data_IF_130031014743
#
_entry.id   IF_130031014743
#
_cell.length_a   1.000
_cell.length_b   1.000
_cell.length_c   1.000
_cell.angle_alpha   90.00
_cell.angle_beta   90.00
_cell.angle_gamma   90.00
#
_symmetry.space_group_name_H-M   'P 1'
#
loop_
_entity.id
_entity.type
_entity.pdbx_description
1 polymer ?
#
# COMPACT_ATOMS: atom_id res chain seq x y z
N UNK A 1 10.45 26.20 -7.63
CA UNK A 1 10.88 26.42 -6.18
C UNK A 1 9.75 25.66 -4.85
N UNK A 2 10.47 24.74 -4.23
CA UNK A 2 9.87 23.43 -3.76
C UNK A 2 9.51 24.76 -1.93
N UNK A 3 8.21 24.55 -1.59
CA UNK A 3 7.78 24.71 -1.04
C UNK A 3 8.23 24.27 0.70
N UNK A 4 9.02 24.74 1.75
CA UNK A 4 9.79 24.09 2.60
C UNK A 4 9.23 22.66 3.52
N UNK A 5 7.58 22.96 2.97
CA UNK A 5 6.77 21.89 4.38
C UNK A 5 6.69 20.80 3.11
N UNK A 6 6.48 20.61 1.78
CA UNK A 6 7.02 19.64 0.84
C UNK A 6 8.01 18.81 -0.11
N UNK A 7 8.94 18.40 0.98
CA UNK A 7 10.12 18.11 0.95
C UNK A 7 9.55 16.64 0.94
N UNK A 8 9.91 15.68 0.16
CA UNK A 8 9.95 14.46 -0.85
C UNK A 8 10.95 13.19 0.22
N UNK A 9 12.06 13.64 0.52
CA UNK A 9 12.70 13.24 1.33
C UNK A 9 13.74 14.28 2.77
N UNK A 10 14.21 13.18 3.62
CA UNK A 10 14.12 13.16 4.78
C UNK A 10 15.47 13.03 5.05
N UNK A 11 16.07 14.15 5.83
CA UNK A 11 17.98 13.59 6.78
C UNK A 11 17.58 15.20 7.77
N UNK A 12 18.73 15.50 8.99
CA UNK A 12 18.92 15.49 9.63
C UNK A 12 19.15 17.49 9.47
N UNK A 13 19.54 17.82 8.19
CA UNK A 13 19.39 18.90 7.93
C UNK A 13 17.63 19.71 7.02
N UNK A 14 17.15 18.58 6.75
CA UNK A 14 15.77 18.94 6.00
C UNK A 14 15.13 19.14 7.32
N UNK A 15 15.51 18.25 8.58
CA UNK A 15 14.04 18.09 9.99
C UNK A 15 14.52 19.71 10.73
N UNK A 16 16.01 19.54 10.65
CA UNK A 16 16.15 20.80 11.60
C UNK A 16 15.83 21.95 10.99
N UNK A 17 15.89 22.30 8.98
CA UNK A 17 15.18 23.11 8.71
C UNK A 17 13.81 23.39 8.85
N UNK A 18 13.05 22.03 8.58
CA UNK A 18 11.19 22.28 8.65
C UNK A 18 11.44 22.83 10.34
N UNK A 19 11.70 22.47 11.26
CA UNK A 19 11.21 22.62 12.97
C UNK A 19 11.51 24.13 13.06
N UNK A 20 12.94 24.79 12.20
CA UNK A 20 13.08 26.25 12.97
C UNK A 20 12.26 26.56 12.15
N UNK A 21 11.31 26.37 10.76
CA UNK A 21 10.44 27.55 10.23
C UNK A 21 8.94 26.86 10.59
N UNK A 22 8.84 26.03 11.04
CA UNK A 22 7.66 25.45 11.95
C UNK A 22 7.33 26.39 13.53
N UNK A 23 8.47 26.56 13.92
CA UNK A 23 8.37 27.35 15.07
C UNK A 23 7.72 28.73 14.93
N UNK A 24 7.83 29.29 13.89
CA UNK A 24 7.95 30.64 13.46
C UNK A 24 6.35 30.57 12.43
N UNK A 25 5.72 29.42 11.95
CA UNK A 25 4.68 29.38 11.38
C UNK A 25 3.61 28.95 12.25
N UNK A 26 2.89 30.01 13.54
CA UNK A 26 2.07 29.43 14.23
C UNK A 26 0.33 28.99 13.97
N UNK A 27 -0.14 29.52 12.72
CA UNK A 27 -1.13 29.63 12.31
C UNK A 27 -1.34 28.56 11.44
N UNK A 28 -0.42 28.03 10.83
CA UNK A 28 -0.47 27.00 9.90
C UNK A 28 0.21 25.99 10.65
N UNK A 29 0.88 25.86 11.50
CA UNK A 29 1.65 24.86 11.84
C UNK A 29 1.12 23.71 11.71
N UNK A 30 -0.10 23.15 11.90
CA UNK A 30 -0.97 21.49 12.13
C UNK A 30 -0.84 21.71 10.94
N UNK A 31 -1.36 22.38 9.62
CA UNK A 31 -1.40 21.74 8.04
C UNK A 31 0.03 21.20 8.08
N UNK A 32 1.32 22.20 8.08
CA UNK A 32 2.43 22.04 7.35
C UNK A 32 3.12 21.03 8.33
N UNK A 33 2.75 20.26 9.60
CA UNK A 33 3.15 18.96 9.93
C UNK A 33 2.75 17.79 8.76
N UNK A 34 1.44 17.79 8.46
CA UNK A 34 0.46 16.90 8.19
C UNK A 34 0.63 16.74 6.71
N UNK A 35 0.93 17.71 5.68
CA UNK A 35 1.35 18.13 4.58
C UNK A 35 2.80 17.68 4.39
N UNK A 36 3.28 18.20 4.98
CA UNK A 36 4.92 17.38 5.53
C UNK A 36 5.10 15.58 5.22
N UNK A 37 4.75 15.09 6.67
CA UNK A 37 3.91 13.66 6.79
C UNK A 37 3.29 13.13 5.41
N UNK A 38 2.72 13.74 4.33
CA UNK A 38 2.07 13.35 3.54
C UNK A 38 3.13 12.84 2.46
N UNK A 39 3.93 14.18 2.22
CA UNK A 39 5.09 13.78 1.17
C UNK A 39 6.29 13.34 1.26
N UNK A 40 6.53 12.53 2.86
CA UNK A 40 7.41 11.48 3.19
C UNK A 40 6.50 10.28 3.23
N UNK A 41 5.44 10.44 3.42
CA UNK A 41 4.64 8.74 3.87
C UNK A 41 5.23 7.33 3.27
N UNK A 42 5.66 7.74 1.56
CA UNK A 42 5.97 6.16 1.61
C UNK A 42 7.41 6.42 1.36
N UNK A 43 8.28 7.26 0.92
CA UNK A 43 9.96 7.21 1.49
C UNK A 43 10.73 6.97 2.66
N UNK A 44 9.68 8.31 3.60
CA UNK A 44 10.03 7.79 5.06
C UNK A 44 9.17 7.52 5.99
N UNK A 45 8.56 6.29 5.92
CA UNK A 45 7.00 6.18 6.59
C UNK A 45 7.29 6.42 8.23
N UNK A 46 8.37 5.80 8.66
CA UNK A 46 8.36 5.79 9.91
C UNK A 46 8.39 7.14 10.39
N UNK A 47 9.41 8.07 9.91
CA UNK A 47 9.50 9.86 10.11
C UNK A 47 7.99 10.41 9.84
N UNK A 48 7.08 10.51 9.06
CA UNK A 48 5.47 10.64 8.84
C UNK A 48 4.90 10.10 9.96
N UNK A 49 5.12 8.71 10.49
CA UNK A 49 4.44 8.57 11.50
C UNK A 49 4.81 9.42 12.52
N UNK A 50 6.13 9.67 12.97
CA UNK A 50 6.21 10.37 13.90
C UNK A 50 5.98 11.44 13.94
N UNK A 51 5.74 12.49 12.52
CA UNK A 51 5.08 13.75 12.67
C UNK A 51 3.50 13.64 12.32
N UNK A 52 2.74 12.72 12.43
CA UNK A 52 1.47 12.69 12.60
C UNK A 52 1.35 12.55 13.94
N UNK A 53 1.99 11.32 14.83
CA UNK A 53 2.04 11.42 16.05
C UNK A 53 2.15 13.33 17.01
N UNK A 54 3.30 13.45 16.69
CA UNK A 54 3.72 15.22 16.43
C UNK A 54 2.36 16.06 16.73
N UNK A 55 1.34 15.80 15.23
CA UNK A 55 0.42 16.67 14.60
C UNK A 55 -0.76 16.09 15.85
N UNK A 56 -1.09 15.28 16.32
CA UNK A 56 -1.88 14.47 17.44
C UNK A 56 -1.60 15.11 18.91
N UNK A 57 -0.39 15.04 18.90
CA UNK A 57 0.06 15.66 20.40
C UNK A 57 0.09 17.23 20.33
N UNK A 58 -0.65 18.02 19.33
CA UNK A 58 0.44 19.29 19.56
C UNK A 58 -0.88 20.36 18.94
N UNK A 59 -1.60 19.54 17.85
CA UNK A 59 -2.77 20.23 17.24
C UNK A 59 -3.43 20.93 18.56
N UNK A 60 -4.01 22.10 17.72
CA UNK A 60 -5.13 23.63 18.04
C UNK A 60 -6.26 23.12 17.84
N UNK A 61 -6.53 22.66 17.01
CA UNK A 61 -7.94 22.43 16.32
C UNK A 61 -7.66 21.07 15.53
N UNK A 62 -8.95 20.02 14.81
CA UNK A 62 -9.21 19.03 14.10
C UNK A 62 -9.82 19.11 12.83
N UNK A 63 -9.41 20.14 12.46
CA UNK A 63 -9.54 20.26 10.69
C UNK A 63 -8.56 19.54 9.38
N UNK A 64 -7.13 19.41 10.18
CA UNK A 64 -6.49 18.35 9.27
C UNK A 64 -6.46 16.52 9.74
N UNK A 65 -7.48 16.21 10.47
CA UNK A 65 -7.67 14.71 11.06
C UNK A 65 -7.90 13.80 9.97
N UNK A 66 -8.88 14.06 9.23
CA UNK A 66 -8.81 13.25 8.10
C UNK A 66 -7.75 13.14 7.33
N UNK A 67 -6.72 13.89 7.25
CA UNK A 67 -5.95 13.73 5.92
C UNK A 67 -4.82 13.20 6.84
N UNK A 68 -4.54 13.32 7.98
CA UNK A 68 -3.58 12.77 9.34
C UNK A 68 -3.62 11.39 9.00
N UNK A 69 -4.85 11.15 9.51
CA UNK A 69 -5.11 9.63 9.65
C UNK A 69 -4.92 8.52 8.56
N UNK A 70 -5.36 9.43 7.08
CA UNK A 70 -5.08 9.20 6.08
C UNK A 70 -3.51 8.62 5.34
N UNK A 71 -2.82 9.63 6.10
CA UNK A 71 -1.36 9.61 5.80
C UNK A 71 -0.63 8.57 6.74
N UNK A 72 -1.19 8.38 7.94
CA UNK A 72 -0.54 7.40 9.17
C UNK A 72 -1.09 6.19 8.66
N UNK A 73 -1.86 5.80 7.82
CA UNK A 73 -2.69 4.97 7.07
C UNK A 73 -1.70 4.53 6.20
N UNK A 74 -1.00 4.95 4.96
CA UNK A 74 -0.12 5.25 4.05
C UNK A 74 1.39 4.97 4.26
N UNK A 75 1.70 5.85 5.87
CA UNK A 75 3.11 5.47 6.02
C UNK A 75 2.78 4.04 6.93
N UNK A 76 1.92 3.44 7.76
CA UNK A 76 2.18 2.11 8.64
C UNK A 76 2.08 1.36 7.29
N UNK A 77 1.37 1.76 5.94
CA UNK A 77 1.41 0.80 5.03
C UNK A 77 2.59 0.83 4.66
N UNK A 78 3.12 2.05 4.23
CA UNK A 78 5.15 2.00 3.72
C UNK A 78 5.96 1.48 4.64
N UNK A 79 5.70 1.51 5.80
CA UNK A 79 6.52 1.08 6.93
C UNK A 79 6.82 -0.61 7.26
N UNK A 80 5.85 -1.31 6.32
CA UNK A 80 5.66 -2.90 6.35
C UNK A 80 4.68 -3.74 7.65
N UNK A 81 3.71 -2.70 7.93
CA UNK A 81 2.15 -2.69 8.46
C UNK A 81 1.95 -3.50 8.15
N UNK A 82 1.23 -3.75 6.59
CA UNK A 82 0.52 -4.95 6.37
C UNK A 82 1.35 -6.06 5.91
N UNK A 83 3.07 -6.10 6.29
CA UNK A 83 3.05 -7.28 6.90
C UNK A 83 2.75 -8.30 7.97
N UNK A 84 2.46 -7.60 9.06
CA UNK A 84 1.81 -8.37 9.97
C UNK A 84 0.39 -8.35 9.78
N UNK A 85 -0.33 -7.66 9.12
CA UNK A 85 -1.51 -7.92 8.76
C UNK A 85 -1.71 -8.93 7.93
N UNK A 86 -0.68 -9.38 7.04
CA UNK A 86 -1.23 -10.74 5.86
C UNK A 86 -0.16 -11.99 7.06
N UNK A 87 0.52 -11.82 8.09
CA UNK A 87 0.65 -12.74 8.74
C UNK A 87 -0.05 -13.65 9.83
N UNK A 88 -0.75 -12.53 10.30
CA UNK A 88 -2.54 -12.80 11.13
C UNK A 88 -3.38 -13.04 10.25
N UNK A 89 -3.30 -13.11 8.92
CA UNK A 89 -4.38 -13.54 7.56
C UNK A 89 -3.69 -14.99 7.45
N UNK A 90 -2.33 -15.32 7.28
CA UNK A 90 -2.02 -16.13 6.81
C UNK A 90 -2.05 -17.50 8.08
N UNK A 91 -2.25 -16.73 9.21
CA UNK A 91 -2.59 -17.88 10.53
C UNK A 91 -3.95 -17.99 10.74
N UNK A 92 -5.16 -17.27 10.25
CA UNK A 92 -5.99 -17.38 10.00
C UNK A 92 -6.35 -18.94 8.67
N UNK A 93 -5.70 -18.53 7.77
CA UNK A 93 -5.44 -19.79 6.78
C UNK A 93 -5.41 -20.58 6.99
N UNK A 94 -4.55 -20.99 7.71
CA UNK A 94 -3.69 -22.18 8.16
C UNK A 94 -5.05 -22.58 9.82
N UNK A 95 -5.75 -21.86 10.37
CA UNK A 95 -6.23 -22.29 11.55
C UNK A 95 -5.32 -22.13 12.11
N UNK A 96 -4.55 -21.56 12.68
CA UNK A 96 -3.63 -21.01 13.89
C UNK A 96 -4.79 -19.52 14.49
N UNK A 97 -4.86 -20.01 16.08
CA UNK A 97 -5.91 -18.29 16.05
C UNK A 97 -5.38 -17.42 16.08
N UNK A 98 -6.50 -17.22 15.58
CA UNK A 98 -7.16 -15.65 15.45
C UNK A 98 -7.68 -14.93 16.61
N UNK A 99 -7.10 -13.74 17.32
CA UNK A 99 -7.56 -13.03 17.97
C UNK A 99 -8.99 -11.90 17.30
N UNK A 100 -10.04 -12.09 17.86
CA UNK A 100 -11.04 -12.05 17.77
C UNK A 100 -11.96 -11.10 16.95
N UNK A 101 -10.72 -9.93 16.69
CA UNK A 101 -11.22 -8.54 15.85
C UNK A 101 -10.87 -8.59 14.52
N UNK A 102 -10.33 -9.08 13.60
CA UNK A 102 -9.49 -8.97 11.98
C UNK A 102 -10.82 -9.29 11.58
N UNK A 103 -11.98 -8.33 10.57
CA UNK A 103 -12.50 -8.32 9.81
C UNK A 103 -11.79 -9.32 8.34
N UNK A 104 -11.61 -10.82 8.01
CA UNK A 104 -11.39 -11.77 7.17
C UNK A 104 -11.46 -11.38 5.82
N UNK A 105 -10.70 -11.38 4.85
CA UNK A 105 -11.16 -11.00 3.07
C UNK A 105 -10.65 -12.92 2.76
N UNK A 106 -11.34 -12.86 1.68
CA UNK A 106 -11.05 -14.31 0.84
C UNK A 106 -9.49 -14.46 0.69
N UNK A 107 -9.32 -15.79 0.57
CA UNK A 107 -7.79 -16.42 -0.14
C UNK A 107 -7.19 -15.55 -1.24
N UNK A 108 -8.26 -15.11 -2.07
CA UNK A 108 -8.13 -13.92 -3.17
C UNK A 108 -7.62 -12.88 -3.01
N UNK A 109 -7.89 -12.49 -1.81
CA UNK A 109 -7.47 -11.08 -1.28
C UNK A 109 -6.31 -10.49 -0.77
N UNK A 110 -5.70 -11.98 0.24
CA UNK A 110 -4.73 -12.25 1.01
C UNK A 110 -3.81 -11.99 -0.47
N UNK A 111 -3.55 -12.84 -1.47
CA UNK A 111 -2.74 -13.07 -2.79
C UNK A 111 -3.20 -11.71 -3.29
N UNK A 112 -4.20 -11.09 -3.48
CA UNK A 112 -3.92 -9.86 -4.22
C UNK A 112 -2.98 -8.42 -3.34
N UNK A 113 -3.83 -8.84 -1.93
CA UNK A 113 -2.55 -7.89 -0.83
C UNK A 113 -1.50 -7.94 -0.86
N UNK A 114 -0.86 -9.22 -1.07
CA UNK A 114 0.57 -9.93 -0.85
C UNK A 114 1.30 -9.13 -1.90
N UNK A 115 0.78 -9.21 -3.68
CA UNK A 115 1.51 -8.86 -4.60
C UNK A 115 1.15 -7.27 -4.48
N UNK A 116 0.27 -6.83 -4.58
CA UNK A 116 0.11 -5.35 -4.76
C UNK A 116 1.26 -5.02 -3.82
N UNK A 117 1.22 -5.50 -2.50
CA UNK A 117 2.33 -5.18 -1.60
C UNK A 117 3.69 -5.14 -1.67
N UNK A 118 4.04 -6.08 -2.13
CA UNK A 118 5.51 -6.83 -2.98
C UNK A 118 5.95 -7.37 -1.19
N UNK A 119 5.20 -8.52 -0.49
CA UNK A 119 6.04 -9.04 0.67
C UNK A 119 6.17 -10.10 0.30
N UNK A 120 7.53 -10.17 -0.22
CA UNK A 120 8.16 -11.32 -0.83
C UNK A 120 8.38 -12.50 -0.18
N UNK A 121 8.29 -12.57 1.18
CA UNK A 121 8.12 -13.20 2.69
C UNK A 121 6.55 -14.15 2.16
N UNK A 122 5.65 -13.77 1.38
CA UNK A 122 4.14 -14.24 1.52
C UNK A 122 3.82 -14.70 0.23
N UNK A 123 4.97 -14.54 -0.98
CA UNK A 123 4.90 -15.03 -1.73
C UNK A 123 4.67 -16.56 -2.30
N UNK A 124 5.06 -17.70 -1.06
CA UNK A 124 5.27 -19.09 -1.73
C UNK A 124 3.29 -19.28 -1.07
N UNK A 125 3.49 -18.81 0.12
CA UNK A 125 2.11 -18.89 0.14
C UNK A 125 0.43 -18.32 -0.19
N UNK A 126 0.88 -17.02 -1.05
CA UNK A 126 -0.30 -16.48 -1.83
C UNK A 126 -0.10 -17.32 -3.18
N UNK A 127 0.18 -18.42 -3.37
CA UNK A 127 0.50 -18.79 -4.78
C UNK A 127 -0.15 -19.71 -4.69
N UNK A 128 0.15 -20.71 -3.30
CA UNK A 128 -0.70 -21.66 -2.77
C UNK A 128 -2.31 -21.37 -2.75
N UNK A 129 -2.29 -20.28 -2.20
CA UNK A 129 -3.50 -20.09 -1.72
C UNK A 129 -4.51 -19.96 -3.51
N UNK A 130 -3.86 -19.10 -4.39
CA UNK A 130 -4.11 -19.06 -5.58
C UNK A 130 -4.31 -20.14 -6.39
N UNK A 131 -3.43 -21.12 -6.49
CA UNK A 131 -3.48 -22.91 -7.11
C UNK A 131 -5.05 -22.97 -6.40
N UNK A 132 -5.45 -23.11 -4.83
CA UNK A 132 -6.72 -23.86 -4.51
C UNK A 132 -7.73 -22.82 -5.16
N UNK A 133 -7.90 -21.81 -5.69
CA UNK A 133 -8.85 -21.40 -6.07
C UNK A 133 -9.44 -21.29 -7.85
N UNK A 134 -10.75 -21.80 -7.75
CA UNK A 134 -11.15 -21.67 -9.25
C UNK A 134 -10.55 -20.15 -9.79
N UNK A 135 -10.54 -19.75 -11.29
CA UNK A 135 -10.13 -18.65 -11.72
C UNK A 135 -11.89 -17.99 -11.83
N UNK A 136 -11.77 -16.71 -11.49
CA UNK A 136 -13.21 -15.75 -11.32
C UNK A 136 -13.69 -15.75 -12.46
N UNK A 137 -15.25 -16.12 -13.07
CA UNK A 137 -15.72 -15.78 -14.28
C UNK A 137 -15.59 -14.28 -14.51
N UNK A 138 -15.88 -14.13 -15.93
CA UNK A 138 -15.64 -13.17 -16.73
C UNK A 138 -16.84 -11.98 -16.29
N UNK A 139 -17.91 -12.40 -15.62
CA UNK A 139 -19.01 -11.67 -15.19
C UNK A 139 -18.57 -11.06 -13.78
N UNK A 140 -17.48 -11.73 -13.29
CA UNK A 140 -16.63 -10.84 -11.90
C UNK A 140 -15.40 -9.88 -11.92
N UNK A 141 -15.65 -9.05 -12.84
CA UNK A 141 -14.51 -8.24 -13.04
C UNK A 141 -13.23 -7.66 -12.60
N UNK A 142 -14.22 -7.49 -10.84
CA UNK A 142 -12.93 -7.13 -9.98
C UNK A 142 -12.52 -8.26 -8.91
N UNK A 143 -12.85 -9.65 -8.67
CA UNK A 143 -12.57 -10.54 -8.08
C UNK A 143 -11.37 -11.38 -9.69
N UNK A 144 -11.65 -11.09 -11.04
CA UNK A 144 -10.80 -11.66 -11.83
C UNK A 144 -9.66 -10.52 -12.16
N UNK A 145 -9.88 -9.57 -11.83
CA UNK A 145 -8.92 -8.77 -12.12
C UNK A 145 -7.84 -9.04 -11.04
N UNK A 146 -8.13 -9.01 -9.33
CA UNK A 146 -7.41 -9.37 -8.47
C UNK A 146 -6.71 -10.51 -8.56
N UNK A 147 -7.22 -11.52 -8.84
CA UNK A 147 -6.80 -12.80 -9.29
C UNK A 147 -5.44 -12.52 -10.17
N UNK A 148 -5.82 -12.23 -11.58
CA UNK A 148 -5.06 -11.96 -12.29
C UNK A 148 -4.35 -11.00 -12.14
N UNK A 149 -3.96 -9.98 -10.86
CA UNK A 149 -3.19 -9.32 -10.75
C UNK A 149 -2.07 -9.75 -10.00
N UNK A 150 -2.60 -10.41 -9.03
CA UNK A 150 -1.85 -11.31 -7.91
C UNK A 150 -1.18 -12.33 -8.47
N UNK A 151 -1.64 -13.01 -9.55
CA UNK A 151 -0.46 -13.83 -10.33
C UNK A 151 0.09 -13.53 -10.87
N UNK A 152 0.11 -12.48 -11.79
CA UNK A 152 1.07 -12.30 -12.58
C UNK A 152 2.21 -11.35 -11.83
N UNK A 153 2.24 -10.82 -11.05
CA UNK A 153 2.98 -9.42 -10.28
C UNK A 153 3.72 -10.37 -9.41
N UNK A 154 3.48 -11.59 -8.44
CA UNK A 154 4.11 -12.51 -7.89
C UNK A 154 4.83 -13.37 -9.16
N UNK A 155 4.66 -13.87 -9.83
CA UNK A 155 5.07 -14.97 -10.76
C UNK A 155 6.24 -13.98 -11.44
N UNK A 156 5.91 -12.95 -11.97
CA UNK A 156 7.17 -11.87 -12.09
C UNK A 156 8.15 -11.85 -11.43
N UNK A 157 7.75 -11.31 -10.47
CA UNK A 157 8.75 -10.87 -9.03
C UNK A 157 9.94 -12.52 -8.80
N UNK A 158 9.09 -13.36 -9.24
CA UNK A 158 9.59 -14.78 -8.38
C UNK A 158 10.34 -15.55 -9.94
N UNK A 159 10.17 -14.74 -10.90
CA UNK A 159 10.79 -15.12 -12.00
C UNK A 159 10.55 -17.02 -12.52
N UNK A 160 9.63 -17.45 -11.40
CA UNK A 160 8.73 -19.26 -12.20
C UNK A 160 8.57 -19.17 -13.08
N UNK A 161 7.56 -18.02 -13.20
CA UNK A 161 6.52 -18.21 -14.57
C UNK A 161 6.29 -17.45 -15.28
N UNK A 162 7.42 -16.90 -16.25
CA UNK A 162 7.51 -15.48 -17.21
C UNK A 162 6.31 -15.49 -18.47
N UNK A 163 5.70 -16.85 -18.69
CA UNK A 163 4.60 -16.62 -19.47
C UNK A 163 3.47 -16.47 -19.02
N UNK A 164 3.27 -17.39 -17.67
CA UNK A 164 1.96 -16.97 -17.15
C UNK A 164 2.01 -15.56 -16.29
N UNK A 165 3.14 -14.80 -16.08
CA UNK A 165 2.79 -13.75 -15.91
C UNK A 165 2.37 -12.92 -16.28
N UNK A 166 2.79 -13.05 -18.08
CA UNK A 166 2.20 -12.36 -19.07
C UNK A 166 1.25 -12.27 -19.40
N UNK A 167 0.42 -13.53 -20.12
CA UNK A 167 -0.70 -14.46 -19.68
C UNK A 167 -2.07 -13.08 -18.76
N UNK A 168 -1.55 -13.69 -17.42
CA UNK A 168 -2.38 -12.88 -16.80
C UNK A 168 -2.10 -11.26 -16.38
N UNK A 169 -1.03 -10.97 -16.75
CA UNK A 169 -0.89 -9.34 -16.65
C UNK A 169 -2.29 -8.59 -17.85
N UNK A 170 -1.90 -9.46 -19.01
CA UNK A 170 -2.72 -9.05 -20.56
C UNK A 170 -4.20 -9.00 -19.61
N UNK A 171 -4.57 -10.82 -19.37
CA UNK A 171 -6.30 -10.45 -18.84
C UNK A 171 -6.40 -9.67 -17.59
N UNK A 172 -5.48 -9.32 -16.99
CA UNK A 172 -5.88 -8.07 -15.94
C UNK A 172 -5.73 -6.56 -16.57
N UNK A 173 -5.17 -6.35 -17.58
CA UNK A 173 -5.43 -5.20 -18.41
C UNK A 173 -6.32 -5.36 -18.96
N UNK A 174 -7.23 -6.42 -19.81
CA UNK A 174 -8.10 -6.01 -20.73
C UNK A 174 -9.29 -6.10 -19.74
N UNK A 175 -9.13 -5.77 -18.15
CA UNK A 175 -10.38 -5.31 -17.84
C UNK A 175 -11.43 -4.09 -17.90
N UNK A 176 -12.81 -4.00 -17.71
CA UNK A 176 -13.26 -2.49 -17.46
C UNK A 176 -12.33 -1.30 -16.52
N UNK A 177 -12.28 -0.06 -17.56
CA UNK A 177 -11.13 0.81 -17.51
C UNK A 177 -11.90 1.33 -15.95
N UNK A 178 -13.36 0.89 -15.64
CA UNK A 178 -13.59 1.10 -14.10
C UNK A 178 -12.90 0.98 -13.00
N UNK A 179 -12.56 -0.85 -12.92
CA UNK A 179 -11.47 -1.43 -12.51
C UNK A 179 -10.25 -1.13 -12.09
N UNK A 180 -9.71 -0.98 -13.25
CA UNK A 180 -8.31 0.10 -13.92
C UNK A 180 -7.41 1.01 -12.95
N UNK A 181 -9.31 1.99 -13.00
CA UNK A 181 -8.60 3.46 -12.42
C UNK A 181 -8.84 3.22 -10.77
N UNK A 182 -9.44 2.14 -10.34
CA UNK A 182 -9.59 1.68 -8.63
C UNK A 182 -7.99 1.49 -8.29
N UNK A 183 -7.44 0.50 -9.12
CA UNK A 183 -6.12 0.09 -8.87
C UNK A 183 -5.24 0.46 -9.67
N UNK A 184 -5.06 1.80 -10.15
CA UNK A 184 -4.24 2.10 -10.95
C UNK A 184 -2.99 2.24 -10.65
N UNK A 185 -2.75 1.83 -9.59
CA UNK A 185 -0.86 1.26 -8.93
C UNK A 185 -0.36 -0.27 -9.47
N UNK A 186 -1.77 -0.70 -9.15
CA UNK A 186 -1.73 -2.55 -10.16
C UNK A 186 -1.42 -2.28 -11.35
N UNK A 187 -2.41 -1.70 -12.07
CA UNK A 187 -2.40 -1.50 -13.12
C UNK A 187 -1.03 -1.20 -14.25
N UNK A 188 -0.42 0.27 -13.22
CA UNK A 188 0.75 0.40 -13.73
C UNK A 188 1.86 -0.48 -13.81
N UNK A 189 2.05 -1.41 -12.87
CA UNK A 189 2.76 -2.44 -12.41
C UNK A 189 2.53 -3.76 -13.98
N UNK A 190 1.55 -4.03 -13.87
CA UNK A 190 1.26 -5.52 -14.80
C UNK A 190 1.48 -4.52 -16.78
N UNK A 191 1.83 -3.24 -16.55
CA UNK A 191 2.12 -2.62 -17.80
C UNK A 191 3.47 -2.66 -18.28
N UNK A 192 4.24 -2.75 -17.05
CA UNK A 192 5.67 -3.02 -17.21
C UNK A 192 5.73 -4.28 -17.30
N UNK A 193 5.53 -5.41 -16.99
CA UNK A 193 5.52 -6.83 -17.27
C UNK A 193 4.77 -6.84 -19.01
N UNK A 194 3.72 -6.33 -19.37
CA UNK A 194 3.49 -6.29 -21.23
C UNK A 194 4.58 -6.00 -21.60
N UNK A 195 5.53 -5.07 -21.51
CA UNK A 195 6.29 -3.97 -22.40
C UNK A 195 7.70 -4.83 -22.43
N UNK A 196 8.21 -6.33 -21.77
CA UNK A 196 8.96 -6.71 -21.19
C UNK A 196 9.03 -7.65 -22.48
#
# INVERSE_FOLDING_TARGET
MTEWYRNTDWNEEIEAMFFAKLEKARSQRDQYIVLQAHHISQSHPKVALRLIDLYFDTRTDDFDDGRAHRVAAAAQFASGGYVQALDNYLKLLKGQEANEDIYVGSPLEFAFLTARFRSDGHYDAALEQLAGLEQPSEKEPEPRFRYCAASALITSETGRDPANALAMARSALDMPQEVLDVYSDVAWRLRGITRS
#
